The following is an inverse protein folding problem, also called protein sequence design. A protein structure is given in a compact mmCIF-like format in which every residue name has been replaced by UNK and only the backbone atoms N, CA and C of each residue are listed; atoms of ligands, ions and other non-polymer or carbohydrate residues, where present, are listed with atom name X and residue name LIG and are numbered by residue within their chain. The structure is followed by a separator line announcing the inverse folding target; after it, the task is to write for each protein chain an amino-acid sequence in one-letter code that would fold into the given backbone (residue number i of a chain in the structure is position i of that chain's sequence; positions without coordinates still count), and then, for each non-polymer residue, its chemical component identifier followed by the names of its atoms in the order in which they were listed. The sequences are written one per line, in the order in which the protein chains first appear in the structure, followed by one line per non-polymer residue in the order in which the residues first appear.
data_IF_802539001229
#
_entry.id   IF_802539001229
#
_cell.length_a   1.000
_cell.length_b   1.000
_cell.length_c   1.000
_cell.angle_alpha   90.00
_cell.angle_beta   90.00
_cell.angle_gamma   90.00
#
_symmetry.space_group_name_H-M   'P 1'
#
loop_
_entity.id
_entity.type
_entity.pdbx_description
1 polymer ?
#
# COMPACT_ATOMS: atom_id res chain seq x y z
N UNK A 1 8.53 -3.56 -26.83
CA UNK A 1 10.11 -3.76 -27.82
C UNK A 1 9.79 -4.29 -28.93
N UNK A 2 9.58 -6.14 -28.48
CA UNK A 2 9.44 -7.26 -29.45
C UNK A 2 8.59 -6.83 -30.68
N UNK A 3 7.52 -6.14 -30.32
CA UNK A 3 6.31 -6.21 -31.38
C UNK A 3 6.78 -4.63 -31.95
N UNK A 4 7.41 -3.71 -31.50
CA UNK A 4 7.74 -2.63 -32.10
C UNK A 4 9.04 -2.96 -33.29
N UNK A 5 9.96 -3.90 -32.40
CA UNK A 5 11.44 -4.59 -33.59
C UNK A 5 10.66 -5.33 -34.93
N UNK A 6 9.77 -5.81 -34.54
CA UNK A 6 8.50 -6.70 -35.46
C UNK A 6 8.05 -5.37 -37.17
N UNK A 7 7.13 -4.72 -36.40
CA UNK A 7 6.68 -3.90 -36.88
C UNK A 7 7.59 -3.37 -37.47
N UNK A 8 9.26 -2.39 -37.46
CA UNK A 8 10.15 -1.98 -38.00
C UNK A 8 10.53 -2.78 -39.13
N UNK A 9 11.09 -4.08 -38.63
CA UNK A 9 11.36 -5.22 -39.76
C UNK A 9 10.35 -5.18 -40.92
N UNK A 10 9.34 -5.30 -40.96
CA UNK A 10 8.02 -6.11 -41.88
C UNK A 10 7.30 -4.37 -42.81
N UNK A 11 8.02 -3.34 -41.71
CA UNK A 11 7.08 -2.10 -42.50
C UNK A 11 5.78 -2.53 -42.28
N UNK A 12 5.17 -2.98 -41.66
CA UNK A 12 3.31 -3.44 -41.35
C UNK A 12 3.03 -3.24 -40.10
N UNK A 13 1.53 -2.92 -39.84
CA UNK A 13 0.74 -3.44 -38.84
C UNK A 13 1.12 -4.01 -37.80
N UNK A 14 1.15 -3.75 -36.32
CA UNK A 14 1.31 -5.04 -35.11
C UNK A 14 0.05 -5.80 -35.84
N UNK A 15 0.76 -6.93 -36.27
CA UNK A 15 0.16 -8.27 -36.30
C UNK A 15 -1.14 -8.86 -35.41
N UNK A 16 -0.89 -8.62 -33.82
CA UNK A 16 -1.83 -8.48 -33.01
C UNK A 16 -3.05 -7.78 -32.83
N UNK A 17 -2.91 -6.49 -33.79
CA UNK A 17 -4.35 -4.96 -33.69
C UNK A 17 -4.75 -5.95 -35.03
N UNK A 18 -4.22 -6.09 -36.17
CA UNK A 18 -4.77 -6.55 -37.10
C UNK A 18 -5.96 -7.65 -37.13
N UNK A 19 -5.42 -8.78 -36.13
CA UNK A 19 -5.81 -10.10 -36.01
C UNK A 19 -6.56 -9.90 -34.67
N UNK A 20 -6.95 -9.16 -34.07
CA UNK A 20 -7.70 -9.05 -33.02
C UNK A 20 -8.93 -9.59 -32.49
N UNK A 21 -9.84 -9.54 -33.81
CA UNK A 21 -10.88 -10.65 -33.26
C UNK A 21 -10.81 -11.77 -33.67
N UNK A 22 -9.89 -12.57 -34.55
CA UNK A 22 -9.90 -14.15 -34.59
C UNK A 22 -9.05 -14.53 -32.87
N UNK A 23 -8.35 -13.26 -32.41
CA UNK A 23 -7.68 -13.87 -30.92
C UNK A 23 -8.92 -13.74 -29.94
N UNK A 24 -9.71 -12.84 -30.22
CA UNK A 24 -11.27 -12.39 -29.28
C UNK A 24 -12.15 -14.33 -29.58
N UNK A 25 -11.82 -14.47 -30.73
CA UNK A 25 -12.77 -15.90 -31.34
C UNK A 25 -12.17 -17.24 -30.18
N UNK A 26 -11.00 -17.32 -30.31
CA UNK A 26 -9.99 -18.22 -29.56
C UNK A 26 -9.92 -18.12 -27.83
N UNK A 27 -10.19 -16.98 -27.59
CA UNK A 27 -9.95 -16.50 -25.85
C UNK A 27 -11.24 -16.61 -25.34
N UNK A 28 -12.65 -16.49 -26.50
CA UNK A 28 -13.66 -16.90 -25.98
C UNK A 28 -14.19 -17.99 -25.42
N UNK A 29 -13.57 -19.07 -26.73
CA UNK A 29 -13.55 -20.80 -26.47
C UNK A 29 -12.93 -21.37 -25.41
N UNK A 30 -12.15 -20.65 -24.53
CA UNK A 30 -11.51 -21.06 -23.37
C UNK A 30 -11.84 -20.06 -22.20
N UNK A 31 -12.81 -19.13 -22.50
CA UNK A 31 -12.74 -18.22 -21.03
C UNK A 31 -11.82 -17.71 -20.44
N UNK A 32 -10.84 -16.90 -21.82
CA UNK A 32 -9.52 -16.28 -21.09
C UNK A 32 -9.52 -15.08 -21.35
N UNK A 33 -9.42 -14.05 -20.34
CA UNK A 33 -9.59 -12.85 -20.46
C UNK A 33 -8.30 -11.84 -20.96
N UNK A 34 -8.48 -10.78 -21.58
CA UNK A 34 -7.49 -10.15 -21.64
C UNK A 34 -7.06 -8.87 -20.89
N UNK A 35 -5.25 -9.23 -20.41
CA UNK A 35 -4.98 -7.67 -19.85
C UNK A 35 -4.38 -7.66 -21.04
N UNK A 36 -5.07 -6.38 -21.42
CA UNK A 36 -4.45 -5.18 -22.58
C UNK A 36 -2.94 -4.70 -22.55
N UNK A 37 -1.76 -5.35 -22.56
CA UNK A 37 -0.34 -4.83 -22.09
C UNK A 37 0.01 -3.25 -22.41
N UNK A 38 0.34 -2.57 -21.75
CA UNK A 38 1.02 -1.19 -21.96
C UNK A 38 2.76 -1.25 -22.42
N UNK A 39 2.64 -1.53 -24.06
CA UNK A 39 3.98 -1.72 -24.22
C UNK A 39 4.86 -0.48 -24.50
N UNK A 40 3.97 1.03 -24.42
CA UNK A 40 4.60 2.16 -24.90
C UNK A 40 4.69 2.69 -23.36
N UNK A 41 4.15 1.86 -22.11
CA UNK A 41 4.50 2.71 -20.60
C UNK A 41 5.75 3.69 -20.11
N UNK A 42 5.77 4.40 -19.27
CA UNK A 42 6.74 5.20 -19.37
C UNK A 42 8.03 4.31 -18.39
N UNK A 43 9.36 4.68 -18.60
CA UNK A 43 10.07 4.04 -18.32
C UNK A 43 11.12 4.56 -17.29
N UNK A 44 10.70 6.28 -17.12
CA UNK A 44 10.98 7.25 -16.50
C UNK A 44 10.50 8.32 -16.23
N UNK A 45 10.33 9.13 -15.04
CA UNK A 45 9.53 10.23 -14.95
C UNK A 45 9.39 10.89 -16.21
N UNK A 46 10.08 11.50 -16.46
CA UNK A 46 10.45 12.39 -17.59
C UNK A 46 9.30 12.50 -18.77
N UNK A 47 9.09 10.84 -18.91
CA UNK A 47 8.55 10.38 -19.87
C UNK A 47 7.43 9.78 -19.76
N UNK A 48 6.26 10.43 -18.59
CA UNK A 48 5.21 9.86 -17.98
C UNK A 48 3.71 11.16 -18.62
N UNK A 49 2.91 10.09 -19.25
CA UNK A 49 1.94 11.10 -19.72
C UNK A 49 2.26 11.53 -21.14
N UNK A 50 3.75 11.04 -21.45
CA UNK A 50 3.74 11.32 -23.08
C UNK A 50 2.64 11.10 -24.00
N UNK A 51 2.99 11.49 -25.23
CA UNK A 51 1.84 11.58 -26.84
C UNK A 51 2.01 9.29 -26.90
N UNK A 52 2.86 8.87 -26.40
CA UNK A 52 3.22 7.69 -26.81
C UNK A 52 2.00 6.70 -26.14
N UNK A 53 2.57 7.14 -24.63
CA UNK A 53 1.86 6.31 -23.37
C UNK A 53 0.31 6.64 -23.64
N UNK A 54 0.02 7.88 -23.98
CA UNK A 54 -1.53 7.97 -24.35
C UNK A 54 -2.63 7.06 -25.58
N UNK A 55 -1.30 7.36 -26.48
CA UNK A 55 -1.56 7.17 -28.22
C UNK A 55 -2.11 5.62 -28.19
N UNK A 56 -1.57 5.12 -27.37
CA UNK A 56 -1.25 3.06 -26.65
C UNK A 56 -2.73 3.08 -26.15
N UNK A 57 -2.75 4.11 -25.21
CA UNK A 57 -3.96 3.96 -23.71
C UNK A 57 -5.05 3.99 -24.91
N UNK A 58 -5.67 5.00 -25.87
CA UNK A 58 -6.55 4.92 -26.45
C UNK A 58 -6.88 4.25 -26.97
N UNK A 59 -6.12 3.50 -27.94
CA UNK A 59 -5.96 1.98 -28.82
C UNK A 59 -6.67 1.38 -28.04
N UNK A 60 -5.91 1.15 -26.67
CA UNK A 60 -6.11 -0.12 -25.56
C UNK A 60 -7.94 0.30 -25.07
N UNK A 61 -8.35 1.13 -25.04
CA UNK A 61 -9.84 1.19 -25.12
C UNK A 61 -11.26 0.94 -26.36
N UNK A 62 -10.39 1.18 -27.65
CA UNK A 62 -10.92 0.80 -28.87
C UNK A 62 -10.98 -0.66 -28.82
N UNK A 63 -9.43 -1.37 -28.28
CA UNK A 63 -9.44 -2.86 -28.48
C UNK A 63 -10.44 -3.37 -27.30
N UNK A 64 -10.30 -2.67 -26.02
CA UNK A 64 -11.63 -3.34 -25.61
C UNK A 64 -13.48 -3.36 -25.77
N UNK A 65 -13.44 -2.13 -26.28
CA UNK A 65 -14.94 -2.01 -27.40
C UNK A 65 -15.07 -3.38 -28.15
N UNK A 66 -14.09 -4.12 -29.11
CA UNK A 66 -13.94 -4.98 -30.08
C UNK A 66 -14.18 -6.50 -29.13
N UNK A 67 -13.34 -6.22 -28.10
CA UNK A 67 -13.52 -7.31 -27.09
C UNK A 67 -14.60 -7.88 -26.38
N UNK A 68 -15.33 -6.84 -26.06
CA UNK A 68 -16.64 -6.83 -24.99
C UNK A 68 -17.74 -7.40 -26.63
N UNK A 69 -17.66 -7.02 -27.62
CA UNK A 69 -18.27 -7.58 -28.75
C UNK A 69 -18.52 -8.83 -28.93
N UNK A 70 -17.56 -9.41 -28.29
CA UNK A 70 -17.19 -10.85 -28.90
C UNK A 70 -17.66 -11.85 -27.32
N UNK A 71 -18.51 -10.77 -26.00
CA UNK A 71 -18.40 -11.16 -24.80
C UNK A 71 -16.40 -11.54 -24.09
N UNK A 72 -15.59 -11.10 -24.30
CA UNK A 72 -14.29 -11.16 -23.73
C UNK A 72 -14.15 -10.73 -22.78
N UNK A 73 -13.88 -11.00 -21.19
CA UNK A 73 -13.45 -10.50 -20.20
C UNK A 73 -12.24 -9.45 -20.19
N UNK A 74 -11.92 -8.09 -19.95
CA UNK A 74 -10.97 -7.43 -20.63
C UNK A 74 -10.66 -6.38 -19.05
N UNK A 75 -9.03 -6.31 -18.88
CA UNK A 75 -8.59 -5.51 -17.98
C UNK A 75 -7.33 -4.82 -18.71
N UNK A 76 -6.76 -3.48 -18.34
CA UNK A 76 -5.95 -2.77 -19.39
C UNK A 76 -4.63 -2.58 -17.94
N UNK A 77 -3.67 -2.94 -18.81
CA UNK A 77 -2.39 -2.22 -18.37
C UNK A 77 -2.06 -0.92 -18.30
N UNK A 78 -1.43 -0.65 -16.98
CA UNK A 78 -1.04 0.92 -16.92
C UNK A 78 0.34 1.41 -16.38
N UNK A 79 0.51 2.48 -16.27
CA UNK A 79 2.18 2.65 -16.71
C UNK A 79 3.40 2.27 -15.23
N UNK A 80 4.57 2.64 -15.63
CA UNK A 80 5.34 2.10 -14.67
C UNK A 80 5.84 3.12 -14.10
N UNK A 81 6.66 4.08 -14.64
CA UNK A 81 6.88 5.37 -14.01
C UNK A 81 6.26 6.85 -13.98
N UNK A 82 5.35 7.27 -12.67
CA UNK A 82 4.85 8.61 -13.07
C UNK A 82 4.60 9.32 -11.47
N UNK A 83 4.91 10.68 -11.76
CA UNK A 83 5.28 11.48 -10.33
C UNK A 83 4.01 11.76 -10.00
N UNK A 84 4.05 11.49 -8.68
CA UNK A 84 2.67 11.85 -8.07
C UNK A 84 1.42 12.86 -8.50
N UNK A 85 2.23 13.92 -9.24
CA UNK A 85 1.34 15.18 -9.60
C UNK A 85 0.62 14.58 -11.19
N UNK A 86 1.07 13.73 -11.84
CA UNK A 86 0.45 12.92 -13.01
C UNK A 86 -0.31 11.66 -12.50
N UNK A 87 -0.27 11.12 -11.49
CA UNK A 87 -0.59 10.08 -11.15
C UNK A 87 -2.41 10.28 -11.34
N UNK A 88 -3.08 11.18 -10.83
CA UNK A 88 -4.78 10.86 -11.14
C UNK A 88 -5.29 11.66 -12.77
N UNK A 89 -4.19 12.13 -13.75
CA UNK A 89 -4.67 12.28 -15.06
C UNK A 89 -4.56 10.47 -15.77
N UNK A 90 -3.57 9.93 -15.54
CA UNK A 90 -3.55 8.54 -15.82
C UNK A 90 -5.11 8.19 -15.18
N UNK A 91 -5.53 7.62 -13.96
CA UNK A 91 -6.78 7.15 -13.84
C UNK A 91 -7.96 8.14 -14.76
N UNK A 92 -8.26 9.23 -14.55
CA UNK A 92 -8.96 10.12 -15.92
C UNK A 92 -9.36 9.65 -16.79
N UNK A 93 -7.99 9.79 -17.46
CA UNK A 93 -7.98 9.10 -18.93
C UNK A 93 -8.31 7.32 -19.00
N UNK A 94 -7.64 6.73 -18.26
CA UNK A 94 -8.05 5.53 -18.32
C UNK A 94 -9.61 5.06 -18.39
N UNK A 95 -10.69 5.42 -16.95
CA UNK A 95 -11.81 5.81 -17.19
C UNK A 95 -12.84 6.35 -18.15
N UNK A 96 -12.11 6.98 -18.68
CA UNK A 96 -13.38 7.88 -20.12
C UNK A 96 -12.50 7.39 -21.22
N UNK A 97 -11.23 6.69 -21.74
CA UNK A 97 -10.94 5.81 -22.93
C UNK A 97 -11.27 4.56 -22.76
N UNK A 98 -10.88 3.89 -21.84
CA UNK A 98 -11.72 2.77 -21.80
C UNK A 98 -12.99 1.86 -21.17
N UNK A 99 -13.83 2.35 -21.01
CA UNK A 99 -15.14 2.54 -20.72
C UNK A 99 -15.08 2.08 -18.95
N UNK A 100 -14.32 2.20 -18.17
CA UNK A 100 -14.26 1.59 -16.70
C UNK A 100 -13.99 0.26 -16.96
N UNK A 101 -12.84 -0.02 -17.72
CA UNK A 101 -12.43 -1.40 -17.49
C UNK A 101 -12.02 -1.48 -16.49
N UNK A 102 -11.36 -2.37 -15.94
CA UNK A 102 -10.49 -3.10 -15.12
C UNK A 102 -9.29 -2.59 -15.14
N UNK A 103 -8.17 -1.63 -14.27
CA UNK A 103 -7.08 -1.24 -14.59
C UNK A 103 -6.16 -1.75 -13.65
N UNK A 104 -5.03 -2.05 -14.13
CA UNK A 104 -4.15 -3.18 -14.06
C UNK A 104 -2.34 -2.43 -13.93
N UNK A 105 -1.95 -1.62 -12.97
CA UNK A 105 -0.77 -0.88 -13.18
C UNK A 105 0.44 -1.78 -12.48
N UNK A 106 1.66 -1.40 -12.73
CA UNK A 106 2.89 -1.86 -12.40
C UNK A 106 3.52 -0.24 -11.55
N UNK A 107 3.14 -0.73 -10.55
CA UNK A 107 3.09 0.37 -9.54
C UNK A 107 2.28 1.82 -9.58
N UNK A 108 2.53 2.71 -10.08
CA UNK A 108 3.63 3.35 -10.31
C UNK A 108 4.71 3.83 -9.61
N UNK A 109 5.91 4.36 -9.95
CA UNK A 109 7.35 4.35 -9.13
C UNK A 109 7.07 6.26 -9.13
N UNK A 110 7.49 6.62 -8.33
CA UNK A 110 7.03 8.21 -7.77
C UNK A 110 8.23 8.38 -8.13
N UNK A 111 9.46 8.22 -7.95
CA UNK A 111 10.79 8.87 -8.07
C UNK A 111 11.84 7.95 -8.80
N UNK A 112 12.75 8.02 -9.47
CA UNK A 112 13.68 6.80 -10.34
C UNK A 112 14.65 7.29 -10.06
N UNK A 113 15.13 7.38 -8.48
CA UNK A 113 16.35 8.13 -7.99
C UNK A 113 16.70 6.96 -6.52
N UNK A 114 16.23 5.81 -6.28
CA UNK A 114 15.81 4.94 -5.31
C UNK A 114 16.14 3.77 -5.90
N UNK A 115 16.88 2.90 -6.72
CA UNK A 115 17.02 1.58 -7.12
C UNK A 115 17.79 0.71 -5.58
N UNK A 116 16.96 -0.30 -5.52
CA UNK A 116 16.61 -1.46 -3.98
C UNK A 116 15.87 -0.76 -3.37
N UNK A 117 14.98 0.04 -3.53
CA UNK A 117 13.96 0.66 -2.36
C UNK A 117 12.48 0.49 -4.00
N UNK A 118 12.85 0.45 -5.29
CA UNK A 118 11.74 0.69 -6.26
C UNK A 118 10.40 -0.11 -5.54
N UNK A 119 10.75 -1.26 -4.80
CA UNK A 119 9.01 -1.45 -3.98
C UNK A 119 8.56 -0.52 -3.07
N UNK A 120 9.28 0.12 -2.15
CA UNK A 120 8.65 1.58 -1.76
C UNK A 120 8.11 2.94 -2.58
N UNK A 121 9.39 3.09 -3.83
CA UNK A 121 8.86 4.42 -4.36
C UNK A 121 7.63 4.16 -5.47
N UNK A 122 7.03 2.79 -5.39
CA UNK A 122 6.22 2.34 -6.25
C UNK A 122 4.81 1.91 -5.45
N UNK A 123 4.78 1.84 -4.12
CA UNK A 123 3.66 1.43 -3.17
C UNK A 123 3.26 2.40 -3.27
N UNK A 124 3.90 3.62 -2.93
CA UNK A 124 3.64 5.53 -2.54
C UNK A 124 2.57 5.50 -4.02
N UNK A 125 2.86 5.38 -5.36
CA UNK A 125 2.05 5.65 -6.60
C UNK A 125 1.15 4.27 -6.48
N UNK A 126 1.23 3.23 -6.58
CA UNK A 126 0.41 2.13 -6.46
C UNK A 126 -1.05 2.26 -5.25
N UNK A 127 -0.68 2.62 -4.14
CA UNK A 127 -1.48 3.34 -3.10
C UNK A 127 -2.46 4.55 -3.43
N UNK A 128 -1.90 5.08 -4.04
CA UNK A 128 -3.04 6.70 -4.73
C UNK A 128 -3.41 5.97 -5.77
N UNK A 129 -2.80 5.37 -7.14
CA UNK A 129 -3.97 4.96 -8.20
C UNK A 129 -4.72 4.00 -7.61
N UNK A 130 -4.33 3.23 -6.97
CA UNK A 130 -5.37 1.85 -6.05
C UNK A 130 -6.68 3.02 -5.44
N UNK A 131 -6.59 4.09 -5.03
CA UNK A 131 -7.14 4.77 -4.03
C UNK A 131 -8.52 5.24 -5.39
N UNK A 132 -7.04 6.36 -6.19
CA UNK A 132 -7.78 6.34 -7.35
C UNK A 132 -9.15 5.34 -8.62
N UNK A 133 -8.98 4.49 -8.62
CA UNK A 133 -9.80 3.21 -8.87
C UNK A 133 -9.23 2.00 -9.51
N UNK A 134 -8.01 1.66 -9.51
CA UNK A 134 -7.19 0.69 -9.99
C UNK A 134 -8.08 -0.31 -9.56
N UNK A 135 -8.08 -1.33 -9.99
CA UNK A 135 -8.73 -2.98 -9.88
C UNK A 135 -7.18 -3.64 -9.43
N UNK A 136 -6.23 -3.88 -9.89
CA UNK A 136 -4.79 -5.02 -9.33
C UNK A 136 -3.27 -3.95 -9.68
N UNK A 137 -2.70 -4.56 -8.68
CA UNK A 137 -1.34 -3.70 -8.78
C UNK A 137 -0.31 -4.62 -8.63
N UNK A 138 0.58 -4.36 -9.51
CA UNK A 138 1.46 -5.30 -10.08
C UNK A 138 2.57 -5.27 -9.18
N UNK A 139 2.65 -5.79 -8.62
CA UNK A 139 4.20 -5.71 -7.24
C UNK A 139 5.40 -4.99 -8.12
N UNK A 140 6.33 -4.29 -7.19
CA UNK A 140 7.37 -4.25 -7.61
C UNK A 140 8.55 -4.52 -6.76
N UNK A 141 9.41 -5.23 -6.82
CA UNK A 141 10.46 -6.16 -5.57
C UNK A 141 11.46 -4.77 -5.42
N UNK A 142 12.09 -5.21 -4.46
CA UNK A 142 13.49 -4.34 -3.81
C UNK A 142 14.63 -4.51 -4.89
N UNK A 143 14.66 -5.36 -5.90
CA UNK A 143 15.54 -5.54 -7.07
C UNK A 143 15.14 -5.19 -8.39
N UNK A 144 13.99 -4.33 -8.27
CA UNK A 144 14.11 -3.80 -9.47
C UNK A 144 14.89 -2.90 -10.01
N UNK A 145 15.29 -3.00 -11.62
CA UNK A 145 16.02 -2.41 -11.90
C UNK A 145 17.50 -2.57 -11.33
N UNK A 146 17.52 -3.34 -10.55
CA UNK A 146 19.34 -4.39 -10.42
C UNK A 146 19.34 -6.07 -10.66
N UNK A 147 18.19 -6.74 -10.66
CA UNK A 147 18.19 -8.11 -10.84
C UNK A 147 17.28 -9.01 -10.25
N UNK A 148 17.40 -10.58 -10.67
CA UNK A 148 16.28 -11.16 -10.18
C UNK A 148 16.46 -11.34 -9.12
N UNK A 149 14.88 -10.81 -8.36
CA UNK A 149 14.71 -10.76 -7.20
C UNK A 149 15.05 -12.71 -6.55
N UNK A 150 15.02 -12.75 -5.31
CA UNK A 150 15.43 -13.93 -4.22
C UNK A 150 14.01 -13.81 -3.48
N UNK A 151 13.58 -15.13 -2.95
CA UNK A 151 12.33 -15.25 -1.62
C UNK A 151 12.42 -14.11 -0.86
N UNK A 152 13.16 -13.21 -0.27
CA UNK A 152 12.80 -12.39 0.74
C UNK A 152 12.55 -11.29 -0.44
N UNK A 153 13.06 -11.14 -1.74
CA UNK A 153 12.74 -9.82 -2.29
C UNK A 153 11.65 -9.32 -2.67
N UNK A 154 10.94 -11.05 -2.83
CA UNK A 154 9.33 -11.39 -3.39
C UNK A 154 8.39 -11.37 -2.31
N UNK A 155 8.91 -11.72 -1.19
CA UNK A 155 8.23 -11.25 0.25
C UNK A 155 8.00 -9.87 0.55
N UNK A 156 8.92 -9.32 0.44
CA UNK A 156 9.02 -7.85 0.67
C UNK A 156 8.38 -6.95 -0.43
N UNK A 157 7.93 -7.10 -1.48
CA UNK A 157 7.30 -6.80 -2.93
C UNK A 157 6.05 -6.84 -2.79
N UNK A 158 5.39 -8.51 -2.30
CA UNK A 158 4.39 -8.56 -1.92
C UNK A 158 3.71 -7.83 -0.59
N UNK A 159 4.69 -7.69 0.42
CA UNK A 159 4.38 -7.00 1.44
C UNK A 159 3.89 -5.79 1.31
N UNK A 160 4.70 -4.94 0.47
CA UNK A 160 4.47 -3.46 0.44
C UNK A 160 3.39 -3.12 -0.55
N UNK A 161 3.37 -4.33 -1.50
CA UNK A 161 1.81 -3.89 -2.46
C UNK A 161 0.48 -4.22 -1.66
N UNK A 162 0.45 -5.03 -0.60
CA UNK A 162 -0.47 -5.59 0.78
C UNK A 162 -1.30 -4.40 1.29
N UNK A 163 -0.24 -3.96 1.48
CA UNK A 163 0.00 -2.51 2.34
C UNK A 163 -0.83 -1.13 2.00
N UNK A 164 -0.16 -1.36 0.01
CA UNK A 164 -0.57 -0.30 -0.36
C UNK A 164 -2.36 -0.79 -0.78
N UNK A 165 -2.51 -1.73 -0.88
CA UNK A 165 -3.79 -2.05 -2.09
C UNK A 165 -4.72 -2.06 -0.58
N UNK A 166 -4.33 -2.15 0.92
CA UNK A 166 -5.13 -1.74 1.83
C UNK A 166 -5.39 -0.22 2.51
N UNK A 167 -4.13 0.07 1.68
CA UNK A 167 -4.17 1.82 2.26
C UNK A 167 -5.22 2.59 1.00
N UNK A 168 -5.00 1.67 0.24
CA UNK A 168 -6.30 2.21 -0.85
C UNK A 168 -7.66 1.57 -0.55
N UNK A 169 -8.00 1.18 -0.46
CA UNK A 169 -9.20 0.18 0.07
C UNK A 169 -9.51 1.10 1.42
N UNK A 170 -9.09 1.33 2.76
CA UNK A 170 -9.29 2.34 3.76
C UNK A 170 -9.64 3.88 2.81
N UNK A 171 -8.89 4.27 2.03
CA UNK A 171 -9.37 5.73 1.27
C UNK A 171 -10.40 5.79 0.55
N UNK A 172 -10.77 4.52 -0.23
CA UNK A 172 -12.17 4.67 -0.65
C UNK A 172 -13.43 4.42 -0.03
N UNK A 173 -13.04 4.14 1.32
CA UNK A 173 -14.05 3.82 2.90
C UNK A 173 -14.30 1.84 2.36
N UNK A 174 -13.82 1.30 1.61
CA UNK A 174 -14.38 -0.14 1.67
C UNK A 174 -14.89 -0.82 2.78
N UNK A 175 -16.30 -1.31 2.77
CA UNK A 175 -17.01 -2.12 3.50
C UNK A 175 -16.22 -3.17 4.26
N UNK A 176 -15.93 -2.90 5.48
CA UNK A 176 -14.96 -4.20 6.43
C UNK A 176 -13.04 -3.61 6.25
N UNK A 177 -13.10 -2.71 5.54
CA UNK A 177 -11.38 -2.66 4.96
C UNK A 177 -11.08 -2.24 6.50
N UNK A 178 -11.84 -1.01 7.41
CA UNK A 178 -11.27 -0.48 8.68
C UNK A 178 -11.47 -0.98 9.98
N UNK A 179 -12.01 -2.16 10.11
CA UNK A 179 -12.14 -3.33 10.99
C UNK A 179 -11.01 -3.87 11.38
N UNK A 180 -9.82 -4.27 10.43
CA UNK A 180 -8.85 -4.84 10.63
C UNK A 180 -7.79 -3.36 11.17
N UNK A 181 -8.10 -2.94 10.92
CA UNK A 181 -7.32 -1.52 11.84
C UNK A 181 -7.69 -1.44 13.12
N UNK A 182 -8.62 -1.14 13.14
CA UNK A 182 -9.25 -1.10 14.54
C UNK A 182 -9.30 -2.32 15.84
N UNK A 183 -8.95 -3.46 15.09
CA UNK A 183 -8.95 -4.39 16.42
C UNK A 183 -7.92 -4.83 16.30
N UNK A 184 -6.48 -4.40 15.42
CA UNK A 184 -5.29 -4.20 15.87
C UNK A 184 -5.12 -3.44 16.20
N UNK A 185 -5.30 -1.99 16.16
CA UNK A 185 -5.58 -0.56 17.46
C UNK A 185 -5.65 -0.74 18.49
N UNK A 186 -6.69 -1.69 19.07
CA UNK A 186 -7.42 -1.89 20.10
C UNK A 186 -6.64 -2.94 20.72
N UNK A 187 -5.95 -4.32 20.16
CA UNK A 187 -4.97 -4.98 20.66
C UNK A 187 -4.03 -4.42 20.84
N UNK A 188 -3.55 -3.24 20.30
CA UNK A 188 -2.28 -2.82 20.68
C UNK A 188 -2.11 -2.01 22.06
N UNK A 189 -3.47 -1.01 21.83
CA UNK A 189 -4.07 -0.52 22.95
C UNK A 189 -4.18 -0.80 24.25
N UNK A 190 -4.72 -2.13 24.30
CA UNK A 190 -4.92 -3.40 25.76
C UNK A 190 -3.65 -4.24 25.63
N UNK A 191 -2.68 -4.04 24.95
CA UNK A 191 -1.32 -4.44 25.17
C UNK A 191 -1.17 -6.21 24.69
N UNK A 192 -2.54 -6.57 24.04
CA UNK A 192 -2.50 -7.86 23.42
C UNK A 192 -1.78 -8.49 22.60
N UNK A 193 -0.37 -8.45 22.92
CA UNK A 193 0.91 -8.25 21.96
C UNK A 193 0.82 -9.75 21.10
N UNK A 194 0.18 -10.96 21.13
CA UNK A 194 0.44 -11.97 20.31
C UNK A 194 -1.08 -11.77 19.47
N UNK A 195 -2.48 -11.23 19.75
CA UNK A 195 -3.40 -10.55 19.01
C UNK A 195 -2.84 -9.90 18.27
N UNK A 196 -2.24 -8.57 18.21
CA UNK A 196 -1.58 -7.64 17.40
C UNK A 196 -0.56 -8.41 16.57
N UNK A 197 -0.10 -8.94 16.92
CA UNK A 197 0.70 -9.93 15.90
C UNK A 197 0.11 -10.55 14.90
N UNK A 198 -0.96 -11.29 15.23
CA UNK A 198 -2.09 -12.32 14.32
C UNK A 198 -2.93 -11.96 13.46
N UNK A 199 -2.54 -10.35 13.91
CA UNK A 199 -3.94 -9.53 12.88
C UNK A 199 -3.04 -8.64 12.00
N UNK A 200 -1.49 -8.61 12.53
CA UNK A 200 -0.55 -7.81 11.07
C UNK A 200 -0.49 -8.49 9.90
N UNK A 201 -0.14 -7.60 8.73
CA UNK A 201 -0.02 -8.00 7.51
C UNK A 201 0.96 -9.42 7.64
N UNK A 202 2.03 -9.27 8.28
CA UNK A 202 3.36 -10.58 8.48
C UNK A 202 3.06 -10.39 10.15
N UNK A 203 2.56 -11.65 10.37
CA UNK A 203 2.44 -11.99 11.92
C UNK A 203 4.08 -11.96 12.60
N UNK A 204 4.66 -13.09 11.95
CA UNK A 204 6.04 -13.61 12.22
C UNK A 204 6.98 -12.41 12.21
N UNK A 205 6.87 -11.50 11.29
CA UNK A 205 7.70 -10.43 11.00
C UNK A 205 7.91 -9.56 12.27
N UNK A 206 6.03 -9.55 12.68
CA UNK A 206 5.72 -8.95 13.46
C UNK A 206 6.36 -9.34 15.44
N UNK A 207 6.19 -10.18 15.07
CA UNK A 207 6.83 -11.28 16.68
C UNK A 207 8.25 -11.12 16.56
N UNK A 208 9.08 -11.39 15.43
CA UNK A 208 10.86 -11.09 15.36
C UNK A 208 11.01 -10.19 16.00
N UNK A 209 10.31 -8.86 15.29
CA UNK A 209 10.99 -7.45 15.81
C UNK A 209 10.42 -7.20 17.20
N UNK A 210 9.78 -7.59 17.60
CA UNK A 210 9.29 -7.40 19.16
C UNK A 210 10.16 -8.57 19.77
N UNK A 211 10.86 -9.49 19.74
CA UNK A 211 11.43 -10.75 20.48
C UNK A 211 12.84 -10.54 20.35
N UNK A 212 13.61 -9.74 18.97
CA UNK A 212 15.06 -8.97 19.20
C UNK A 212 15.22 -8.01 20.40
N UNK A 213 14.50 -7.41 20.91
CA UNK A 213 14.20 -6.58 22.34
C UNK A 213 14.11 -7.46 23.22
N UNK A 214 12.99 -7.72 23.60
CA UNK A 214 11.98 -8.57 24.30
C UNK A 214 11.12 -9.86 23.96
N UNK A 215 12.53 -10.67 24.34
CA UNK A 215 12.06 -12.23 23.84
C UNK A 215 11.20 -13.06 24.90
N UNK A 216 11.22 -12.69 26.29
CA UNK A 216 10.83 -13.47 27.18
C UNK A 216 9.21 -13.59 26.77
N UNK A 217 8.32 -14.84 26.99
CA UNK A 217 6.81 -14.92 27.16
C UNK A 217 6.16 -13.88 27.65
N UNK A 218 6.51 -13.53 28.99
CA UNK A 218 6.11 -12.52 30.02
C UNK A 218 6.60 -11.32 29.55
N UNK A 219 7.02 -10.84 28.80
CA UNK A 219 7.12 -9.40 27.94
C UNK A 219 5.47 -9.21 26.83
N UNK A 220 5.34 -10.74 26.62
CA UNK A 220 3.72 -10.44 25.71
C UNK A 220 2.79 -9.89 26.41
N UNK A 221 3.02 -10.06 27.65
CA UNK A 221 1.97 -9.25 28.92
C UNK A 221 2.55 -8.43 29.54
N UNK A 222 3.49 -7.54 29.04
CA UNK A 222 3.77 -5.84 29.09
C UNK A 222 3.27 -4.86 28.63
N UNK A 223 3.10 -4.04 29.88
CA UNK A 223 1.91 -3.17 29.26
C UNK A 223 3.13 -2.04 28.65
N UNK A 224 4.14 -2.12 27.81
CA UNK A 224 4.83 -1.48 26.98
C UNK A 224 5.59 -2.10 26.22
N UNK A 225 6.44 -1.49 25.35
CA UNK A 225 8.11 -2.04 24.49
C UNK A 225 9.30 -1.43 24.43
N UNK A 226 10.05 -2.08 23.96
CA UNK A 226 11.26 -1.46 24.49
C UNK A 226 11.41 -0.05 23.89
N UNK A 227 10.65 0.30 22.76
CA UNK A 227 10.54 2.15 22.41
C UNK A 227 10.65 2.82 23.54
N UNK A 228 9.71 2.94 24.37
CA UNK A 228 9.05 3.69 25.58
C UNK A 228 9.50 3.45 27.19
N UNK A 229 9.56 1.91 27.36
CA UNK A 229 9.78 1.06 28.29
C UNK A 229 8.88 1.94 29.38
N UNK A 230 8.53 1.19 30.45
CA UNK A 230 7.41 0.97 31.73
C UNK A 230 6.74 2.27 31.88
N UNK A 231 7.50 3.42 31.44
CA UNK A 231 7.48 4.89 32.47
C UNK A 231 6.82 5.76 31.44
N UNK A 232 7.44 5.38 30.04
CA UNK A 232 6.84 6.56 29.22
C UNK A 232 6.35 6.22 28.16
N UNK A 233 5.43 4.61 28.62
CA UNK A 233 4.36 4.59 27.18
C UNK A 233 3.53 5.41 27.10
N UNK A 234 3.00 5.79 26.54
CA UNK A 234 1.73 6.74 26.11
C UNK A 234 0.56 6.20 26.37
N UNK A 235 0.11 5.05 25.90
CA UNK A 235 -1.21 3.86 26.05
C UNK A 235 -1.08 3.58 27.27
N UNK A 236 0.27 3.21 28.27
CA UNK A 236 -0.07 2.95 29.35
C UNK A 236 -0.44 4.35 30.21
N UNK A 237 0.25 5.35 30.13
CA UNK A 237 -0.26 6.39 30.84
C UNK A 237 -1.89 6.83 30.79
N UNK A 238 -2.22 6.81 29.39
CA UNK A 238 -3.60 6.77 29.02
C UNK A 238 -4.51 5.79 29.63
N UNK A 239 -4.40 4.68 29.62
CA UNK A 239 -4.75 3.83 30.52
C UNK A 239 -5.15 4.18 32.13
N UNK A 240 -4.00 4.07 32.44
CA UNK A 240 -3.40 4.70 34.23
C UNK A 240 -4.92 5.97 34.65
N UNK A 241 -4.60 7.04 33.32
CA UNK A 241 -5.74 7.80 33.43
C UNK A 241 -7.07 7.44 33.67
N UNK A 242 -7.57 6.86 32.55
CA UNK A 242 -9.07 6.15 32.60
C UNK A 242 -9.59 5.49 33.70
N UNK A 243 -8.58 4.48 34.45
CA UNK A 243 -8.57 3.58 35.33
C UNK A 243 -8.80 4.76 36.73
N UNK A 244 -8.31 5.58 37.21
CA UNK A 244 -8.10 6.94 38.05
C UNK A 244 -9.48 7.87 38.08
N UNK A 245 -10.28 7.87 36.84
CA UNK A 245 -11.02 8.32 36.07
C UNK A 245 -12.20 7.55 37.44
N UNK A 246 -12.14 5.97 36.30
CA UNK A 246 -13.50 5.38 37.00
C UNK A 246 -13.51 5.08 38.18
N UNK A 247 -12.11 5.07 38.94
CA UNK A 247 -12.11 5.20 40.29
C UNK A 247 -12.66 6.40 41.42
N UNK A 248 -12.51 7.07 40.48
CA UNK A 248 -13.14 8.55 41.79
C UNK A 248 -14.21 9.07 41.13
N UNK A 249 -14.83 8.49 40.12
CA UNK A 249 -16.13 9.11 39.56
C UNK A 249 -15.90 10.15 38.80
N UNK A 250 -15.08 11.08 37.90
CA UNK A 250 -14.59 11.77 37.28
C UNK A 250 -14.98 11.55 36.04
N UNK A 251 -14.97 12.53 35.25
CA UNK A 251 -14.38 12.89 33.79
C UNK A 251 -12.71 12.28 33.44
N UNK A 252 -12.54 12.06 32.28
CA UNK A 252 -10.90 11.74 31.89
C UNK A 252 -9.80 13.09 31.65
N UNK A 253 -11.22 14.29 31.79
CA UNK A 253 -10.33 15.22 31.84
C UNK A 253 -10.36 15.65 32.90
N UNK A 254 -11.15 16.60 33.98
CA UNK A 254 -10.76 16.15 36.19
C UNK A 254 -9.85 15.43 36.05
N UNK A 255 -9.90 14.00 35.79
CA UNK A 255 -8.93 13.17 36.57
C UNK A 255 -7.12 13.52 35.93
N UNK A 256 -7.07 14.15 34.76
CA UNK A 256 -6.06 14.21 34.49
C UNK A 256 -5.44 15.63 35.04
N UNK A 257 -6.30 16.76 34.92
CA UNK A 257 -5.92 18.29 35.62
C UNK A 257 -5.67 17.63 37.43
N UNK A 258 -6.38 16.76 38.03
CA UNK A 258 -6.13 16.22 39.19
C UNK A 258 -4.48 15.99 39.60
N UNK A 259 -4.34 14.44 38.36
CA UNK A 259 -3.08 13.90 38.41
C UNK A 259 -2.11 14.62 38.82
N UNK A 260 -2.17 16.09 37.56
CA UNK A 260 -1.24 16.58 36.75
C UNK A 260 -0.87 17.61 38.42
N UNK A 261 -2.06 18.08 39.27
CA UNK A 261 -1.81 18.95 40.41
C UNK A 261 -0.62 18.23 41.18
N UNK A 262 -1.44 16.63 41.40
CA UNK A 262 -1.16 15.81 42.40
C UNK A 262 0.42 15.53 42.04
N UNK A 263 0.95 15.46 40.93
CA UNK A 263 2.35 15.11 40.25
C UNK A 263 3.13 16.74 40.73
N UNK A 264 2.25 17.96 40.34
CA UNK A 264 3.33 19.14 40.52
C UNK A 264 3.40 19.36 41.61
N UNK A 265 2.65 18.95 42.87
CA UNK A 265 2.64 19.05 44.22
C UNK A 265 4.17 17.99 45.13
N UNK A 266 4.12 16.96 44.17
CA UNK A 266 5.20 15.94 44.28
C UNK A 266 6.29 16.68 43.82
N UNK A 267 6.17 17.35 42.37
CA UNK A 267 7.81 17.81 42.14
C UNK A 267 8.18 18.92 43.05
N UNK A 268 7.24 19.71 43.81
CA UNK A 268 7.46 20.73 44.83
C UNK A 268 8.21 20.29 45.99
N UNK A 269 7.28 19.22 46.16
CA UNK A 269 7.72 18.61 47.52
C UNK A 269 9.58 17.81 47.45
N UNK A 270 9.42 17.28 46.45
CA UNK A 270 10.65 16.68 45.76
C UNK A 270 12.00 17.55 45.64
N UNK A 271 11.77 19.36 46.22
CA UNK A 271 12.76 20.25 45.81
C UNK A 271 13.02 20.84 44.39
N UNK A 272 12.32 20.78 43.60
CA UNK A 272 11.77 21.32 42.41
C UNK A 272 12.69 20.97 40.97
N UNK A 273 13.30 19.93 41.31
CA UNK A 273 14.36 19.50 40.90
C UNK A 273 14.30 18.62 39.74
N UNK A 274 14.67 18.97 38.36
CA UNK A 274 14.22 18.19 37.20
C UNK A 274 14.83 17.19 36.87
N UNK A 275 16.40 17.28 37.57
CA UNK A 275 17.32 16.35 37.51
C UNK A 275 17.40 16.01 38.44
N UNK A 276 17.67 14.52 39.18
CA UNK A 276 18.36 14.24 40.39
C UNK A 276 18.82 13.75 40.32
N UNK A 277 19.98 13.14 41.24
CA UNK A 277 21.74 12.68 41.00
C UNK A 277 20.98 11.46 41.13
N UNK A 278 20.96 10.36 40.39
CA UNK A 278 20.77 9.05 40.69
C UNK A 278 22.01 8.49 41.73
#
# INVERSE_FOLDING_TARGET
QILAKWCLAHHKENFLYTHFEEICEIMKAYDVAFSLGDGLRPGCIADANDAAQFGELETLGELTRIAWKHDVQTMIEGPGHVPMQLIKENMDKQLRECGEAPFYTLGPLTTDIAPGYDHITSAIGAAMIGWFGTAMLCYVTPKEHLGLPNRQDVRDGIMAYRIAAHAADLAKGHPGAQVRDNALSKARFEFRWEDQFHLGLDPEKAQEFHDETLPKDAHKLAHFCSMCGPHFCSMKITQDVRDYAAEHGVDEQAALEAGMAEKSAQFLEQGAQVYRPG
#
